data_IF_692733076766
#
_entry.id   IF_692733076766
#
_cell.length_a   1.000
_cell.length_b   1.000
_cell.length_c   1.000
_cell.angle_alpha   90.00
_cell.angle_beta   90.00
_cell.angle_gamma   90.00
#
_symmetry.space_group_name_H-M   'P 1'
#
loop_
_entity.id
_entity.type
_entity.pdbx_description
1 polymer ?
#
# COMPACT_ATOMS: atom_id res chain seq x y z
N UNK A 1 7.42 4.39 -7.18
CA UNK A 1 7.98 5.36 -7.21
C UNK A 1 7.78 5.29 -5.08
N UNK A 2 8.95 6.32 -4.98
CA UNK A 2 8.87 6.40 -3.75
C UNK A 2 8.62 7.84 -3.56
N UNK A 3 7.54 7.91 -3.20
CA UNK A 3 6.67 9.46 -2.90
C UNK A 3 5.84 9.33 -1.76
N UNK A 4 6.39 10.05 -0.70
CA UNK A 4 5.39 9.70 0.91
C UNK A 4 5.36 11.42 1.31
N UNK A 5 5.01 12.03 0.29
CA UNK A 5 4.79 13.54 1.12
C UNK A 5 2.95 13.37 0.58
N UNK A 6 2.48 13.96 1.84
CA UNK A 6 0.85 14.44 1.61
C UNK A 6 0.32 15.55 1.24
N UNK A 7 -0.70 14.74 0.22
CA UNK A 7 -1.46 16.18 -0.48
C UNK A 7 -2.92 16.27 -0.01
N UNK A 8 -3.51 17.08 1.08
CA UNK A 8 -5.10 16.57 1.83
C UNK A 8 -6.10 16.71 0.34
N UNK A 9 -5.75 17.85 -0.76
CA UNK A 9 -6.68 17.85 -1.18
C UNK A 9 -7.13 17.04 -2.41
N UNK A 10 -6.05 16.21 -3.20
CA UNK A 10 -5.70 15.31 -4.21
C UNK A 10 -5.98 14.10 -3.21
N UNK A 11 -5.34 13.80 -2.62
CA UNK A 11 -5.98 12.60 -1.41
C UNK A 11 -6.93 12.15 -1.45
N UNK A 12 -7.89 12.92 -0.89
CA UNK A 12 -9.58 12.97 -1.02
C UNK A 12 -10.11 12.87 -2.55
N UNK A 13 -9.70 12.64 -3.77
CA UNK A 13 -10.56 12.38 -4.57
C UNK A 13 -9.38 11.45 -5.18
N UNK A 14 -8.22 11.55 -5.57
CA UNK A 14 -7.07 10.96 -5.97
C UNK A 14 -7.03 9.58 -5.35
N UNK A 15 -6.40 8.63 -5.80
CA UNK A 15 -5.33 7.83 -5.09
C UNK A 15 -3.81 8.17 -5.53
N UNK A 16 -2.90 8.30 -3.83
CA UNK A 16 -1.76 8.54 -4.75
C UNK A 16 -0.54 7.67 -4.64
N UNK A 17 0.55 7.66 -5.03
CA UNK A 17 1.77 6.51 -4.83
C UNK A 17 1.21 6.21 -3.40
N UNK A 18 1.48 7.13 -2.44
CA UNK A 18 1.02 6.67 -0.94
C UNK A 18 0.19 5.50 -0.46
N UNK A 19 -1.42 5.76 -0.86
CA UNK A 19 -2.31 4.78 -0.83
C UNK A 19 -1.41 3.70 -1.66
N UNK A 20 -1.48 3.48 -2.54
CA UNK A 20 -0.27 1.65 -3.19
C UNK A 20 0.32 1.58 -2.34
N UNK A 21 0.98 2.18 -1.37
CA UNK A 21 2.27 1.38 -0.87
C UNK A 21 1.73 1.22 0.62
N UNK A 22 0.91 1.51 1.03
CA UNK A 22 -0.75 0.89 1.90
C UNK A 22 -0.87 -0.64 1.53
N UNK A 23 -1.50 -0.55 0.17
CA UNK A 23 -2.25 -1.62 -0.41
C UNK A 23 -1.19 -2.38 -0.72
N UNK A 24 0.02 -2.58 -1.28
CA UNK A 24 0.97 -3.42 -1.54
C UNK A 24 2.08 -3.63 -0.10
N UNK A 25 1.69 -3.37 0.77
CA UNK A 25 2.33 -3.94 2.04
C UNK A 25 2.52 -5.25 2.12
N UNK A 26 3.11 -5.79 2.77
CA UNK A 26 3.41 -7.08 2.86
C UNK A 26 2.09 -8.01 4.08
N UNK A 27 1.86 -6.53 5.12
CA UNK A 27 0.80 -6.86 6.23
C UNK A 27 -0.96 -7.04 5.34
N UNK A 28 -0.81 -8.32 5.63
CA UNK A 28 -2.59 -8.47 5.23
C UNK A 28 -3.40 -7.45 5.45
N UNK A 29 -3.88 -7.12 6.47
CA UNK A 29 -4.58 -5.83 7.16
C UNK A 29 -4.43 -4.88 6.82
N UNK A 30 -3.07 -4.19 5.73
CA UNK A 30 -2.95 -2.75 5.38
C UNK A 30 -3.27 -3.11 3.74
N UNK A 31 -2.87 -4.41 3.12
CA UNK A 31 -3.01 -4.92 2.01
C UNK A 31 -4.48 -5.72 1.56
N UNK A 32 -5.39 -5.77 2.53
CA UNK A 32 -6.49 -5.47 2.04
C UNK A 32 -7.70 -4.13 2.70
N UNK A 33 -6.92 -2.61 2.03
CA UNK A 33 -7.46 -1.72 2.24
C UNK A 33 -6.69 -0.45 0.98
N UNK A 34 -7.39 0.01 0.63
CA UNK A 34 -6.56 1.43 -0.48
C UNK A 34 -7.27 0.30 -1.95
N UNK A 35 -8.04 -0.06 -2.16
CA UNK A 35 -8.11 -1.01 -3.55
C UNK A 35 -8.71 0.05 -5.01
N UNK A 36 -9.03 1.38 -4.63
CA UNK A 36 -9.49 2.23 -5.47
C UNK A 36 -7.82 2.62 -6.67
N UNK A 37 -8.19 2.29 -7.68
CA UNK A 37 -7.03 2.26 -8.64
C UNK A 37 -6.96 3.93 -9.24
N UNK A 38 -8.05 4.69 -8.74
CA UNK A 38 -7.85 6.06 -9.51
C UNK A 38 -8.13 7.16 -8.38
N UNK A 39 -9.45 6.42 -7.90
CA UNK A 39 -10.19 7.33 -6.94
C UNK A 39 -10.42 6.62 -5.92
N UNK A 40 -9.80 7.61 -4.41
CA UNK A 40 -10.16 7.41 -3.05
C UNK A 40 -11.51 7.53 -2.82
N UNK A 41 -12.50 7.93 -3.24
CA UNK A 41 -14.09 8.33 -2.89
C UNK A 41 -14.59 6.95 -2.68
N UNK A 42 -13.69 5.09 -3.68
CA UNK A 42 -14.43 4.42 -3.28
C UNK A 42 -14.56 3.71 -2.25
N UNK A 43 -13.11 4.14 -1.75
CA UNK A 43 -12.76 3.23 -0.12
C UNK A 43 -13.12 3.67 1.27
N UNK A 44 -13.34 5.33 0.69
CA UNK A 44 -14.46 5.83 1.74
C UNK A 44 -16.03 5.33 1.61
N UNK A 45 -16.17 4.88 0.96
CA UNK A 45 -17.56 5.16 0.47
C UNK A 45 -18.33 3.60 0.99
N UNK A 46 -16.90 2.43 0.60
CA UNK A 46 -16.59 0.66 1.04
C UNK A 46 -16.37 0.65 2.27
N UNK A 47 -15.71 1.80 2.97
CA UNK A 47 -15.18 1.58 4.22
C UNK A 47 -13.50 0.82 4.21
N UNK A 48 -12.99 0.47 2.97
CA UNK A 48 -11.79 0.14 2.98
C UNK A 48 -10.70 0.94 2.67
N UNK A 49 -11.21 2.36 3.14
CA UNK A 49 -9.83 3.14 3.43
C UNK A 49 -9.15 3.70 4.83
N UNK A 50 -7.67 3.14 4.17
CA UNK A 50 -7.11 3.25 5.62
C UNK A 50 -6.07 4.76 5.07
N UNK A 51 -5.93 5.89 5.89
CA UNK A 51 -4.91 6.55 5.73
C UNK A 51 -3.62 6.38 6.47
N UNK A 52 -2.67 6.77 5.34
CA UNK A 52 -1.49 6.45 4.91
C UNK A 52 -0.11 7.25 6.06
N UNK A 53 -1.15 8.29 6.29
CA UNK A 53 -0.50 9.15 7.74
C UNK A 53 -0.37 8.26 9.21
N UNK A 54 -1.15 7.11 9.41
CA UNK A 54 -1.47 6.23 10.32
C UNK A 54 -0.95 4.99 10.85
N UNK A 55 -0.08 5.20 9.40
CA UNK A 55 1.07 3.86 9.11
C UNK A 55 2.49 4.28 9.11
N UNK A 56 3.29 3.47 9.93
CA UNK A 56 4.62 3.94 10.51
C UNK A 56 5.03 3.12 9.60
N UNK A 57 6.12 3.87 8.89
CA UNK A 57 7.42 3.44 8.05
C UNK A 57 8.41 2.88 8.82
N UNK A 58 9.35 2.17 8.48
CA UNK A 58 9.11 1.35 7.06
C UNK A 58 7.92 0.50 6.55
N UNK A 59 7.47 0.43 5.59
CA UNK A 59 6.73 -0.44 4.90
C UNK A 59 7.39 -1.61 4.35
N UNK A 60 7.22 -2.79 4.45
CA UNK A 60 7.64 -3.95 4.07
C UNK A 60 6.66 -3.96 3.02
N UNK A 61 7.22 -4.56 1.61
CA UNK A 61 6.77 -5.04 0.54
C UNK A 61 6.51 -6.37 -0.08
N UNK A 62 5.75 -6.81 -0.88
CA UNK A 62 5.47 -8.11 -1.32
C UNK A 62 4.87 -9.30 -0.65
N UNK A 63 4.55 -10.57 -0.84
CA UNK A 63 3.52 -11.87 -0.56
C UNK A 63 4.10 -12.05 0.81
N UNK A 64 4.78 -11.64 1.59
CA UNK A 64 4.86 -11.83 3.03
C UNK A 64 6.06 -13.19 2.44
N UNK A 65 6.25 -14.07 1.84
CA UNK A 65 6.81 -15.03 1.60
C UNK A 65 8.64 -15.11 1.45
N UNK A 66 8.75 -15.91 2.81
CA UNK A 66 10.15 -16.44 3.12
C UNK A 66 10.90 -17.26 1.99
N UNK A 67 11.65 -16.30 1.38
CA UNK A 67 12.28 -17.11 0.55
C UNK A 67 13.70 -17.13 0.71
N UNK A 68 13.73 -19.06 0.80
CA UNK A 68 15.38 -19.56 1.22
C UNK A 68 16.25 -18.93 0.45
N UNK A 69 17.54 -18.94 1.12
CA UNK A 69 18.71 -18.15 0.08
C UNK A 69 18.91 -19.00 -1.10
N UNK A 70 18.95 -20.40 -0.58
CA UNK A 70 19.03 -20.97 -2.23
C UNK A 70 18.23 -21.30 -3.04
N UNK A 71 16.93 -20.67 -2.75
CA UNK A 71 16.14 -20.24 -3.92
C UNK A 71 16.44 -18.94 -4.81
N UNK A 72 17.11 -18.11 -4.04
CA UNK A 72 17.31 -16.62 -4.42
C UNK A 72 18.75 -16.99 -5.23
N UNK A 73 19.95 -17.96 -4.88
CA UNK A 73 20.99 -18.15 -5.43
C UNK A 73 20.75 -18.70 -6.77
N UNK A 74 19.77 -19.25 -6.86
CA UNK A 74 19.62 -20.23 -7.95
C UNK A 74 18.93 -19.68 -9.01
N UNK A 75 17.90 -18.65 -8.49
CA UNK A 75 17.27 -17.60 -9.21
C UNK A 75 15.57 -18.11 -9.41
N UNK A 76 15.60 -19.36 -8.38
CA UNK A 76 14.21 -20.18 -8.71
C UNK A 76 13.83 -20.07 -7.42
#
# INVERSE_FOLDING_TARGET
MNVSWRSNWLEWVFVTPRFHHVHHSDNLTLSNANFGVTFSIWDRLFGTYVDPETVKEPLSFGIGEKVPLVRLALGV
#
